data_IF_819929115780
#
_entry.id   IF_819929115780
#
_cell.length_a   1.000
_cell.length_b   1.000
_cell.length_c   1.000
_cell.angle_alpha   90.00
_cell.angle_beta   90.00
_cell.angle_gamma   90.00
#
_symmetry.space_group_name_H-M   'P 1'
#
loop_
_entity.id
_entity.type
_entity.pdbx_description
1 polymer ?
#
# COMPACT_ATOMS: atom_id res chain seq x y z
N UNK A 1 60.69 -32.74 -31.70
CA UNK A 1 60.30 -31.79 -31.90
C UNK A 1 59.00 -31.43 -30.98
N UNK A 2 58.07 -32.11 -29.99
CA UNK A 2 56.85 -32.63 -29.59
C UNK A 2 57.06 -31.75 -27.90
N UNK A 3 58.40 -31.48 -27.35
CA UNK A 3 58.46 -30.89 -25.75
C UNK A 3 57.91 -29.64 -26.23
N UNK A 4 58.16 -28.45 -26.84
CA UNK A 4 58.11 -27.38 -26.64
C UNK A 4 56.72 -27.03 -27.28
N UNK A 5 56.06 -27.64 -27.76
CA UNK A 5 54.61 -27.61 -28.48
C UNK A 5 53.52 -28.08 -26.81
N UNK A 6 54.32 -29.05 -26.36
CA UNK A 6 53.26 -29.06 -24.47
C UNK A 6 53.56 -28.45 -23.77
N UNK A 7 54.48 -27.47 -23.96
CA UNK A 7 55.01 -26.63 -22.44
C UNK A 7 54.26 -25.12 -22.98
N UNK A 8 54.39 -24.71 -24.23
CA UNK A 8 53.24 -23.86 -24.41
C UNK A 8 51.97 -24.04 -24.63
N UNK A 9 51.32 -24.75 -24.75
CA UNK A 9 49.39 -25.12 -24.59
C UNK A 9 49.79 -25.36 -22.66
N UNK A 10 50.45 -25.87 -21.80
CA UNK A 10 50.10 -25.46 -20.70
C UNK A 10 49.97 -24.11 -19.91
N UNK A 11 51.45 -23.51 -20.60
CA UNK A 11 51.38 -21.88 -19.83
C UNK A 11 50.07 -21.71 -20.46
N UNK A 12 49.75 -21.63 -22.02
CA UNK A 12 48.37 -20.51 -22.15
C UNK A 12 47.03 -21.55 -21.28
N UNK A 13 47.07 -22.77 -20.87
CA UNK A 13 46.00 -22.90 -20.39
C UNK A 13 46.02 -22.43 -18.88
N UNK A 14 47.11 -22.43 -18.29
CA UNK A 14 47.23 -21.82 -16.89
C UNK A 14 46.94 -20.22 -17.23
N UNK A 15 47.19 -19.44 -17.88
CA UNK A 15 47.31 -18.49 -18.22
C UNK A 15 45.10 -18.32 -18.54
N UNK A 16 44.58 -18.83 -19.21
CA UNK A 16 43.32 -18.86 -19.39
C UNK A 16 42.60 -19.26 -18.28
N UNK A 17 42.95 -20.05 -17.50
CA UNK A 17 42.21 -20.61 -16.04
C UNK A 17 42.60 -19.65 -15.25
N UNK A 18 43.35 -18.84 -15.21
CA UNK A 18 43.64 -17.24 -14.17
C UNK A 18 42.46 -15.98 -14.68
N UNK A 19 43.03 -15.85 -16.08
CA UNK A 19 41.77 -14.59 -16.98
C UNK A 19 40.33 -15.43 -16.39
N UNK A 20 39.86 -16.43 -16.62
CA UNK A 20 38.38 -16.59 -16.62
C UNK A 20 38.16 -16.67 -15.31
N UNK A 21 38.60 -17.63 -14.29
CA UNK A 21 38.67 -17.54 -13.12
C UNK A 21 38.38 -15.96 -12.51
N UNK A 22 39.04 -15.32 -12.75
CA UNK A 22 39.04 -13.88 -12.09
C UNK A 22 37.79 -12.94 -12.90
N UNK A 23 37.42 -13.73 -13.88
CA UNK A 23 36.59 -12.93 -14.61
C UNK A 23 35.36 -13.31 -14.04
N UNK A 24 35.22 -14.61 -13.99
CA UNK A 24 34.12 -14.69 -13.34
C UNK A 24 33.60 -14.46 -11.96
N UNK A 25 34.85 -14.31 -10.83
CA UNK A 25 34.64 -13.96 -9.56
C UNK A 25 34.15 -12.41 -9.49
N UNK A 26 34.95 -11.63 -10.64
CA UNK A 26 34.25 -10.18 -10.86
C UNK A 26 33.19 -9.85 -11.57
N UNK A 27 32.18 -10.71 -12.00
CA UNK A 27 31.19 -10.58 -12.80
C UNK A 27 30.01 -11.70 -11.61
N UNK A 28 30.63 -12.70 -10.96
CA UNK A 28 29.54 -13.22 -9.81
C UNK A 28 29.74 -11.94 -8.93
N UNK A 29 30.60 -11.02 -8.48
CA UNK A 29 30.20 -9.98 -7.19
C UNK A 29 29.49 -8.46 -8.17
N UNK A 30 29.54 -8.59 -9.34
CA UNK A 30 28.82 -7.42 -9.83
C UNK A 30 27.16 -7.88 -10.04
N UNK A 31 26.96 -8.75 -10.38
CA UNK A 31 26.04 -9.68 -10.59
C UNK A 31 24.76 -8.80 -9.67
N UNK A 32 24.90 -8.81 -8.22
CA UNK A 32 23.90 -8.32 -7.28
C UNK A 32 23.91 -6.64 -7.48
N UNK A 33 24.84 -5.98 -7.88
CA UNK A 33 24.72 -4.66 -7.97
C UNK A 33 24.21 -4.02 -9.61
N UNK A 34 23.95 -5.38 -10.77
CA UNK A 34 23.36 -4.47 -11.52
C UNK A 34 21.95 -4.12 -11.67
N UNK A 35 21.39 -3.08 -12.12
CA UNK A 35 20.04 -2.64 -12.20
C UNK A 35 19.35 -3.51 -12.80
N UNK A 36 18.33 -3.84 -11.78
CA UNK A 36 17.18 -4.62 -12.07
C UNK A 36 15.59 -3.91 -12.28
N UNK A 37 14.97 -4.23 -13.38
CA UNK A 37 13.63 -3.52 -13.72
C UNK A 37 12.77 -4.20 -12.61
N UNK A 38 12.14 -3.12 -12.21
CA UNK A 38 11.14 -3.50 -11.19
C UNK A 38 9.77 -3.33 -11.76
N UNK A 39 8.80 -4.23 -11.62
CA UNK A 39 7.10 -3.81 -12.59
C UNK A 39 6.74 -3.30 -10.73
N UNK A 40 6.30 -2.11 -10.94
CA UNK A 40 5.13 -1.50 -9.78
C UNK A 40 3.78 -1.52 -10.37
N UNK A 41 3.01 -2.59 -9.56
CA UNK A 41 1.48 -2.37 -9.94
C UNK A 41 1.21 -1.48 -8.75
N UNK A 42 0.07 -0.71 -9.30
CA UNK A 42 -0.59 0.30 -8.92
C UNK A 42 -2.32 -0.41 -9.21
N UNK A 43 -3.12 0.02 -7.84
CA UNK A 43 -4.55 -0.16 -7.99
C UNK A 43 -4.95 0.88 -7.95
N UNK A 44 -6.03 1.30 -8.84
CA UNK A 44 -6.42 2.42 -9.19
C UNK A 44 -8.21 2.19 -8.80
N UNK A 45 -9.21 2.98 -7.90
CA UNK A 45 -10.13 2.24 -7.61
C UNK A 45 -11.01 3.70 -7.69
N UNK A 46 -12.42 3.96 -8.04
CA UNK A 46 -13.54 2.85 -9.30
C UNK A 46 -12.33 2.47 -10.65
N UNK A 47 -13.17 1.47 -10.68
CA UNK A 47 -12.47 0.51 -12.09
C UNK A 47 -13.65 0.57 -13.17
N UNK A 48 -14.55 2.18 -13.53
CA UNK A 48 -15.25 2.14 -14.51
C UNK A 48 -16.28 3.57 -14.48
N UNK A 49 -17.28 2.96 -14.35
CA UNK A 49 -18.50 4.61 -14.04
C UNK A 49 -19.13 4.48 -12.95
N UNK A 50 -18.80 3.20 -11.86
CA UNK A 50 -19.40 2.62 -10.74
C UNK A 50 -18.56 2.24 -9.97
N UNK A 51 -18.83 2.44 -8.77
CA UNK A 51 -18.11 2.13 -7.38
C UNK A 51 -18.64 0.90 -7.08
N UNK A 52 -17.97 -0.25 -7.39
CA UNK A 52 -18.08 -1.68 -7.26
C UNK A 52 -17.07 -2.21 -6.35
N UNK A 53 -17.02 -3.23 -5.53
CA UNK A 53 -16.24 -3.92 -4.82
C UNK A 53 -15.56 -4.49 -5.57
N UNK A 54 -13.78 -4.49 -5.77
CA UNK A 54 -12.73 -5.59 -6.45
C UNK A 54 -11.99 -6.33 -5.15
N UNK A 55 -12.24 -7.22 -5.74
CA UNK A 55 -11.24 -8.22 -5.21
C UNK A 55 -9.58 -8.22 -5.93
N UNK A 56 -8.24 -7.85 -5.16
CA UNK A 56 -7.33 -7.74 -5.27
C UNK A 56 -6.23 -8.15 -4.21
N UNK A 57 -6.26 -9.20 -3.85
CA UNK A 57 -5.51 -9.64 -3.04
C UNK A 57 -3.90 -9.85 -3.38
N UNK A 58 -3.54 -8.76 -2.21
CA UNK A 58 -2.10 -8.99 -2.36
C UNK A 58 -1.33 -9.92 -1.85
N UNK A 59 -0.72 -10.95 -2.49
CA UNK A 59 0.84 -11.56 -2.24
C UNK A 59 1.25 -11.02 -0.95
N UNK A 60 2.10 -10.40 -0.72
CA UNK A 60 2.69 -9.84 0.24
C UNK A 60 1.46 -9.13 1.58
N UNK A 61 0.69 -8.77 1.27
CA UNK A 61 -0.60 -8.57 1.78
C UNK A 61 -0.75 -6.76 2.40
N UNK A 62 0.00 -6.42 2.57
CA UNK A 62 0.73 -4.80 2.67
C UNK A 62 1.61 -4.36 0.97
N UNK A 63 0.41 -2.84 1.15
CA UNK A 63 1.41 -2.39 -0.47
C UNK A 63 2.29 -1.37 -0.02
N UNK A 64 3.28 -0.61 -1.09
CA UNK A 64 3.98 0.02 -0.46
C UNK A 64 3.33 1.43 0.32
N UNK A 65 2.24 2.05 -0.68
CA UNK A 65 1.76 3.04 -0.30
C UNK A 65 0.30 3.18 -0.29
N UNK A 66 -0.08 3.41 0.23
CA UNK A 66 -1.84 3.85 0.30
C UNK A 66 -2.49 5.12 0.02
N UNK A 67 -3.08 5.37 -0.95
CA UNK A 67 -3.60 6.91 -0.86
C UNK A 67 -4.91 6.61 -1.52
N UNK A 68 -6.04 7.19 -0.90
CA UNK A 68 -7.85 7.32 -0.64
C UNK A 68 -8.38 8.58 -0.55
N UNK A 69 -8.95 9.09 -1.58
CA UNK A 69 -10.02 10.24 -0.88
C UNK A 69 -11.24 9.56 -1.62
N UNK A 70 -12.20 10.27 -0.73
CA UNK A 70 -13.33 9.79 -0.25
C UNK A 70 -13.92 11.45 -0.24
N UNK A 71 -14.98 11.44 -1.58
CA UNK A 71 -16.17 12.77 -1.20
C UNK A 71 -16.77 12.83 -0.04
N UNK A 72 -16.68 13.66 0.85
CA UNK A 72 -17.74 13.23 2.30
C UNK A 72 -19.31 13.70 2.12
N UNK A 73 -19.81 14.04 0.64
CA UNK A 73 -21.26 14.08 0.63
C UNK A 73 -21.49 12.67 -0.01
N UNK A 74 -21.04 11.45 0.16
CA UNK A 74 -20.68 10.04 -0.01
C UNK A 74 -21.25 9.77 1.33
N UNK A 75 -20.83 9.91 1.96
CA UNK A 75 -21.47 9.00 3.55
C UNK A 75 -22.70 10.05 3.68
N UNK A 76 -23.24 11.16 3.31
CA UNK A 76 -24.74 10.66 3.05
C UNK A 76 -25.87 9.86 2.62
N UNK A 77 -25.17 8.69 1.47
CA UNK A 77 -25.47 7.74 0.89
C UNK A 77 -26.01 6.52 1.78
N UNK A 78 -25.15 6.67 2.99
CA UNK A 78 -25.13 5.88 3.90
C UNK A 78 -26.52 5.43 4.87
N UNK A 79 -27.02 4.76 5.51
CA UNK A 79 -27.79 4.54 6.34
C UNK A 79 -27.72 5.50 7.59
N UNK A 80 -28.96 5.63 8.23
CA UNK A 80 -28.58 6.31 9.21
C UNK A 80 -28.08 5.45 10.55
N UNK A 81 -28.29 4.50 10.69
CA UNK A 81 -27.39 3.03 11.49
C UNK A 81 -26.10 2.99 11.41
N UNK A 82 -25.81 3.87 10.06
CA UNK A 82 -24.36 3.91 9.52
C UNK A 82 -24.19 2.53 8.70
N UNK A 83 -22.48 2.45 8.55
CA UNK A 83 -22.00 1.47 6.86
C UNK A 83 -20.98 1.83 6.91
N UNK A 84 -20.29 0.84 5.69
CA UNK A 84 -18.80 1.18 5.12
C UNK A 84 -18.71 1.63 4.04
N UNK A 85 -18.04 2.66 3.94
CA UNK A 85 -17.75 3.56 2.61
C UNK A 85 -16.88 2.42 1.61
N UNK A 86 -15.42 2.25 2.67
CA UNK A 86 -14.45 1.64 1.89
C UNK A 86 -14.09 0.58 3.27
N UNK A 87 -13.66 -0.60 2.88
CA UNK A 87 -12.89 -1.41 3.24
C UNK A 87 -11.48 -2.26 2.70
N UNK A 88 -10.60 -2.48 3.42
CA UNK A 88 -9.51 -3.07 2.09
C UNK A 88 -9.45 -4.75 2.71
N UNK A 89 -10.60 -4.91 3.84
CA UNK A 89 -11.38 -6.77 3.54
C UNK A 89 -12.35 -6.87 3.60
N UNK A 90 -13.14 -7.25 3.27
CA UNK A 90 -14.77 -7.76 3.26
C UNK A 90 -15.11 -7.53 4.75
N UNK A 91 -16.09 -6.29 4.42
CA UNK A 91 -17.31 -6.98 5.87
C UNK A 91 -17.21 -7.72 6.11
N UNK A 92 -17.50 -8.13 7.94
CA UNK A 92 -18.16 -9.45 7.86
C UNK A 92 -17.36 -10.54 8.36
N UNK A 93 -16.03 -10.76 6.97
CA UNK A 93 -14.47 -11.66 7.24
C UNK A 93 -14.07 -11.42 8.76
N UNK A 94 -13.84 -12.62 9.43
CA UNK A 94 -13.37 -12.82 10.50
C UNK A 94 -12.22 -11.96 10.47
N UNK A 95 -11.62 -11.02 11.86
CA UNK A 95 -10.25 -10.23 11.76
C UNK A 95 -10.29 -9.10 11.14
N UNK A 96 -11.56 -8.55 10.33
CA UNK A 96 -11.07 -7.68 9.39
C UNK A 96 -10.42 -6.12 9.94
N UNK A 97 -11.38 -6.06 10.74
CA UNK A 97 -10.43 -4.86 11.41
C UNK A 97 -9.72 -4.69 12.03
N UNK A 98 -8.82 -5.88 12.43
CA UNK A 98 -7.77 -6.24 12.91
C UNK A 98 -6.28 -6.10 12.31
N UNK A 99 -7.01 -6.10 10.68
CA UNK A 99 -5.44 -6.69 9.81
C UNK A 99 -6.07 -5.32 8.85
N UNK A 100 -7.64 -4.63 8.32
CA UNK A 100 -7.16 -4.27 7.53
C UNK A 100 -7.38 -3.05 8.10
N UNK A 101 -7.73 -1.75 6.76
CA UNK A 101 -8.36 -0.54 6.88
C UNK A 101 -10.03 -0.66 6.56
N UNK A 102 -10.83 0.22 7.24
CA UNK A 102 -12.19 0.58 7.06
C UNK A 102 -12.39 2.29 7.48
N UNK A 103 -13.48 2.52 6.51
CA UNK A 103 -13.55 3.92 6.28
C UNK A 103 -15.09 3.65 6.86
N UNK A 104 -15.92 4.43 7.76
CA UNK A 104 -17.02 3.85 7.99
C UNK A 104 -17.60 4.92 8.68
N UNK A 105 -19.29 5.01 8.39
CA UNK A 105 -20.05 5.75 9.44
C UNK A 105 -20.75 5.16 10.68
N UNK A 106 -20.92 5.40 11.62
CA UNK A 106 -22.36 5.23 12.71
C UNK A 106 -23.34 5.87 12.32
N UNK A 107 -23.83 5.86 13.58
CA UNK A 107 -25.44 6.90 14.08
C UNK A 107 -24.51 8.67 14.27
N UNK A 108 -23.03 8.32 14.92
CA UNK A 108 -23.22 9.77 15.19
C UNK A 108 -21.59 10.25 14.90
N UNK A 109 -21.05 9.60 13.92
CA UNK A 109 -19.36 9.91 13.80
C UNK A 109 -18.98 9.42 12.69
N UNK A 110 -18.11 10.06 11.48
CA UNK A 110 -17.62 9.29 10.27
C UNK A 110 -16.19 8.96 10.79
N UNK A 111 -15.73 7.65 10.84
CA UNK A 111 -14.14 7.43 11.77
C UNK A 111 -13.70 6.20 10.39
N UNK A 112 -12.00 6.99 10.32
CA UNK A 112 -11.18 6.14 9.64
C UNK A 112 -10.67 4.91 10.67
N UNK A 113 -10.57 3.78 10.84
CA UNK A 113 -10.16 2.48 11.49
C UNK A 113 -8.86 1.43 10.71
N UNK A 114 -7.95 2.04 11.24
CA UNK A 114 -7.03 0.60 11.26
C UNK A 114 -6.56 -0.43 12.35
N UNK A 115 -6.51 -1.52 11.97
CA UNK A 115 -5.67 -2.03 12.93
C UNK A 115 -6.48 -2.14 14.17
N UNK A 116 -7.74 -2.03 14.36
CA UNK A 116 -8.55 -1.72 15.71
C UNK A 116 -8.25 -0.77 16.28
N UNK A 117 -7.57 0.64 15.60
CA UNK A 117 -7.08 1.59 16.27
C UNK A 117 -8.55 2.62 14.94
N UNK A 118 -8.60 3.58 15.69
CA UNK A 118 -9.51 4.80 15.20
C UNK A 118 -8.27 5.51 15.15
N UNK A 119 -7.95 5.61 13.48
CA UNK A 119 -6.80 6.97 13.56
C UNK A 119 -7.29 8.33 13.38
N UNK A 120 -8.68 8.27 12.54
CA UNK A 120 -9.51 9.90 12.58
C UNK A 120 -10.86 9.40 12.86
N UNK A 121 -11.38 10.59 13.75
CA UNK A 121 -12.98 10.25 13.91
C UNK A 121 -13.48 11.88 14.04
N UNK A 122 -14.43 12.60 12.65
CA UNK A 122 -15.28 13.19 13.03
C UNK A 122 -16.55 12.88 13.06
N UNK A 123 -17.10 14.02 13.82
CA UNK A 123 -19.34 13.85 13.93
C UNK A 123 -19.89 14.22 12.50
N UNK A 124 -20.71 13.43 12.90
CA UNK A 124 -21.31 12.94 10.88
C UNK A 124 -22.17 14.87 10.87
N UNK A 125 -22.95 15.54 11.22
CA UNK A 125 -23.61 16.72 11.78
C UNK A 125 -22.25 17.36 10.84
N UNK A 126 -21.05 17.86 11.18
CA UNK A 126 -19.78 18.49 10.38
C UNK A 126 -19.79 17.86 9.12
N UNK A 127 -19.75 16.95 8.49
CA UNK A 127 -19.28 16.56 7.56
C UNK A 127 -20.39 17.32 6.30
N UNK A 128 -21.04 18.16 6.87
CA UNK A 128 -22.05 18.84 6.02
C UNK A 128 -21.01 20.00 5.60
N UNK A 129 -20.10 20.51 6.53
CA UNK A 129 -19.30 21.59 5.57
C UNK A 129 -17.60 20.73 5.43
N UNK A 130 -17.74 19.40 4.59
CA UNK A 130 -16.27 18.58 4.40
C UNK A 130 -16.48 18.21 3.32
N UNK A 131 -15.47 18.53 2.54
CA UNK A 131 -15.55 18.54 0.59
C UNK A 131 -14.71 17.05 0.82
N UNK A 132 -13.73 16.75 1.59
CA UNK A 132 -13.02 14.91 0.93
C UNK A 132 -12.64 14.70 2.13
N UNK A 133 -12.86 13.59 2.08
CA UNK A 133 -11.54 13.22 3.29
C UNK A 133 -10.30 11.92 2.35
N UNK A 134 -9.16 12.87 2.93
CA UNK A 134 -8.01 12.17 2.54
C UNK A 134 -7.60 11.15 3.23
N UNK A 135 -7.05 10.24 2.86
CA UNK A 135 -5.89 9.14 3.46
C UNK A 135 -4.93 9.33 2.82
N UNK A 136 -3.88 9.24 3.57
CA UNK A 136 -2.11 8.61 3.07
C UNK A 136 -1.70 7.58 4.34
N UNK A 137 -1.25 6.75 3.66
CA UNK A 137 -0.21 5.56 4.51
C UNK A 137 0.62 5.60 4.01
N UNK A 138 2.10 5.45 4.61
CA UNK A 138 3.24 5.18 3.96
C UNK A 138 3.62 4.15 5.36
N UNK A 139 5.31 3.78 4.82
CA UNK A 139 6.26 2.76 6.09
C UNK A 139 5.89 3.89 7.54
N UNK A 140 5.90 4.83 7.20
CA UNK A 140 6.33 5.95 8.53
C UNK A 140 4.99 6.68 9.16
N UNK A 141 4.00 6.95 8.36
CA UNK A 141 2.89 7.28 9.04
C UNK A 141 1.61 7.31 8.46
N UNK A 142 0.32 7.35 9.49
CA UNK A 142 -0.81 7.81 8.60
C UNK A 142 -0.69 8.98 8.70
N UNK A 143 -1.42 9.72 7.91
CA UNK A 143 -2.03 11.19 7.83
C UNK A 143 -3.42 11.27 7.06
N UNK A 144 -4.30 11.54 7.92
CA UNK A 144 -6.12 11.62 7.38
C UNK A 144 -6.17 13.20 7.67
N UNK A 145 -7.30 13.85 6.93
CA UNK A 145 -7.65 14.79 6.56
C UNK A 145 -9.02 14.84 6.11
N UNK A 146 -10.09 15.48 7.17
CA UNK A 146 -11.41 16.13 6.18
C UNK A 146 -11.27 17.44 5.71
N UNK A 147 -11.29 17.56 4.65
CA UNK A 147 -11.12 19.02 4.04
C UNK A 147 -12.26 19.47 4.37
N UNK A 148 -11.88 20.53 4.20
CA UNK A 148 -13.11 21.96 4.28
C UNK A 148 -13.69 22.07 6.15
N UNK A 149 -13.86 20.90 6.66
CA UNK A 149 -14.11 20.98 7.91
C UNK A 149 -13.46 22.35 8.98
N UNK A 150 -13.73 22.87 9.46
CA UNK A 150 -13.11 24.06 10.18
C UNK A 150 -13.17 24.58 11.43
N UNK A 151 -12.47 23.85 12.25
CA UNK A 151 -12.26 24.24 13.40
C UNK A 151 -11.30 24.30 14.37
N UNK A 152 -10.86 24.56 15.65
CA UNK A 152 -9.32 24.46 16.45
C UNK A 152 -9.24 22.95 17.08
N UNK A 153 -10.07 21.99 16.34
CA UNK A 153 -10.09 20.76 16.93
C UNK A 153 -8.97 19.68 15.82
N UNK A 154 -7.92 19.15 16.71
CA UNK A 154 -6.67 17.95 16.07
C UNK A 154 -7.64 16.80 15.69
N UNK A 155 -8.78 16.78 15.50
CA UNK A 155 -10.18 15.50 14.27
C UNK A 155 -9.82 16.04 13.20
N UNK A 156 -9.49 17.16 12.40
CA UNK A 156 -10.04 17.43 11.25
C UNK A 156 -8.62 17.05 10.17
N UNK A 157 -7.79 17.02 10.67
CA UNK A 157 -6.82 16.76 10.55
C UNK A 157 -5.59 15.89 11.28
N UNK A 158 -5.19 14.59 11.00
CA UNK A 158 -4.64 13.52 12.14
C UNK A 158 -3.59 13.00 11.98
N UNK A 159 -2.29 13.25 11.96
CA UNK A 159 -1.20 12.66 11.93
C UNK A 159 -0.77 12.02 12.99
N UNK A 160 -0.28 10.16 12.86
CA UNK A 160 0.02 9.06 13.50
C UNK A 160 1.19 8.65 12.59
N UNK A 161 2.35 8.48 13.42
CA UNK A 161 3.98 8.01 13.37
C UNK A 161 3.71 6.81 14.02
N UNK A 162 4.02 6.16 12.85
CA UNK A 162 4.66 4.61 12.89
C UNK A 162 4.10 3.43 11.52
N UNK A 163 3.85 2.11 11.89
CA UNK A 163 3.77 1.45 10.97
C UNK A 163 1.95 0.92 10.73
N UNK A 164 1.68 2.00 9.73
CA UNK A 164 0.18 1.73 9.49
C UNK A 164 -0.40 1.21 9.02
N UNK A 165 0.18 0.33 8.12
CA UNK A 165 -0.18 -0.49 6.63
C UNK A 165 -1.23 -1.62 7.10
N UNK A 166 -2.53 -1.59 6.15
CA UNK A 166 -3.65 -2.19 6.38
C UNK A 166 -2.83 -3.69 5.58
N UNK A 167 -3.19 -4.58 5.94
CA UNK A 167 -3.58 -5.84 4.95
C UNK A 167 -5.02 -5.38 3.57
N UNK A 168 -4.47 -5.55 2.69
CA UNK A 168 -4.97 -5.31 1.39
C UNK A 168 -5.63 -6.70 0.24
N UNK A 169 -6.86 -6.86 0.88
CA UNK A 169 -7.29 -8.26 -0.17
C UNK A 169 -8.14 -7.85 -1.26
N UNK A 170 -8.71 -6.53 -1.13
CA UNK A 170 -9.59 -5.75 -2.26
C UNK A 170 -9.75 -4.50 -1.81
N UNK A 171 -10.85 -3.88 -2.51
CA UNK A 171 -11.39 -2.57 -1.83
C UNK A 171 -13.01 -2.71 -2.07
N UNK A 172 -13.90 -2.79 -0.37
CA UNK A 172 -14.70 -3.33 -0.55
C UNK A 172 -15.76 -1.95 -0.22
N UNK A 173 -17.05 -1.72 -0.31
CA UNK A 173 -17.78 -0.72 -0.33
C UNK A 173 -19.41 -1.09 -0.16
N UNK A 174 -20.36 -0.59 0.63
CA UNK A 174 -21.76 -0.93 1.04
C UNK A 174 -22.43 0.17 0.33
N UNK A 175 -21.43 0.98 -0.86
CA UNK A 175 -22.13 1.61 -1.91
C UNK A 175 -22.86 0.61 -3.48
N UNK A 176 -24.13 0.95 -3.45
CA UNK A 176 -24.53 0.85 -4.83
C UNK A 176 -24.28 1.09 -6.08
#
# INVERSE_FOLDING_TARGET
>A
MDGSVTEKRVRMARLVAVLTGLAGFILAIATPLMPVAQTTSTLNWPQGEQATSVEAPLISYLPHSLEATLPCQAFAELPEEGGIRAATIPPGAPDATRFGMQVRATSTDAQVIIRNGVVASVPRDRLTACDTLDITIDKDAVTTEFTGVTDDDEAARTVREGMFMPQVVGIFTDLD
#
